data_IF_715266588911
#
_entry.id   IF_715266588911
#
_cell.length_a   1.000
_cell.length_b   1.000
_cell.length_c   1.000
_cell.angle_alpha   90.00
_cell.angle_beta   90.00
_cell.angle_gamma   90.00
#
_symmetry.space_group_name_H-M   'P 1'
#
loop_
_entity.id
_entity.type
_entity.pdbx_description
1 polymer ?
#
# COMPACT_ATOMS: atom_id res chain seq x y z
N UNK A 1 -57.23 -29.70 5.56
CA UNK A 1 -56.52 -28.86 4.28
C UNK A 1 -56.44 -27.66 5.09
N UNK A 2 -54.68 -27.67 5.40
CA UNK A 2 -53.86 -26.75 5.21
C UNK A 2 -53.58 -25.46 4.64
N UNK A 3 -53.97 -23.83 5.60
CA UNK A 3 -53.63 -23.04 4.90
C UNK A 3 -52.94 -22.32 4.29
N UNK A 4 -52.41 -22.44 2.86
CA UNK A 4 -51.14 -21.88 2.24
C UNK A 4 -51.05 -20.41 2.74
N UNK A 5 -50.15 -20.16 3.67
CA UNK A 5 -49.60 -18.45 4.15
C UNK A 5 -49.55 -18.02 2.97
N UNK A 6 -49.96 -17.30 1.91
CA UNK A 6 -49.58 -16.48 0.83
C UNK A 6 -48.53 -15.41 1.33
N UNK A 7 -47.33 -15.95 0.96
CA UNK A 7 -46.13 -14.83 1.43
C UNK A 7 -46.16 -13.57 0.09
N UNK A 8 -46.61 -12.85 0.38
CA UNK A 8 -46.91 -11.47 -0.64
C UNK A 8 -46.37 -10.06 -0.29
N UNK A 9 -45.10 -9.62 -1.20
CA UNK A 9 -44.48 -8.85 -0.74
C UNK A 9 -45.37 -7.12 -0.93
N UNK A 10 -45.74 -6.58 0.12
CA UNK A 10 -46.19 -5.57 0.22
C UNK A 10 -45.35 -4.44 0.00
N UNK A 11 -45.32 -4.37 -1.30
CA UNK A 11 -44.86 -3.34 -2.55
C UNK A 11 -44.36 -1.75 -1.81
N UNK A 12 -45.47 -1.30 -1.24
CA UNK A 12 -45.72 0.08 -0.66
C UNK A 12 -44.71 0.13 0.12
N UNK A 13 -44.90 -0.93 1.18
CA UNK A 13 -44.16 -0.83 2.68
C UNK A 13 -42.46 -1.42 2.06
N UNK A 14 -42.51 -2.14 1.47
CA UNK A 14 -41.02 -2.57 0.76
C UNK A 14 -40.58 -1.22 0.08
N UNK A 15 -41.33 -0.19 -0.48
CA UNK A 15 -40.53 0.67 -1.43
C UNK A 15 -40.44 1.55 -0.12
N UNK A 16 -41.40 1.96 0.56
CA UNK A 16 -40.70 2.85 1.97
C UNK A 16 -39.65 2.54 2.45
N UNK A 17 -39.02 1.30 2.28
CA UNK A 17 -37.69 0.82 3.47
C UNK A 17 -36.59 0.88 2.40
N UNK A 18 -36.89 0.26 1.12
CA UNK A 18 -36.18 -0.07 0.20
C UNK A 18 -35.36 1.42 -0.91
N UNK A 19 -36.56 2.41 -1.17
CA UNK A 19 -35.51 3.76 -1.56
C UNK A 19 -35.46 4.58 -0.62
N UNK A 20 -35.37 4.82 0.81
CA UNK A 20 -33.68 5.51 1.88
C UNK A 20 -32.86 5.00 1.52
N UNK A 21 -32.98 3.43 1.76
CA UNK A 21 -31.89 2.71 2.09
C UNK A 21 -31.02 2.90 0.77
N UNK A 22 -32.13 2.74 -0.56
CA UNK A 22 -30.30 2.91 -1.23
C UNK A 22 -29.81 4.05 -1.98
N UNK A 23 -30.85 5.44 -1.55
CA UNK A 23 -30.45 6.81 -1.90
C UNK A 23 -29.57 7.00 -0.73
N UNK A 24 -29.48 6.27 0.58
CA UNK A 24 -28.32 6.47 1.14
C UNK A 24 -26.82 5.82 1.47
N UNK A 25 -26.99 4.26 0.07
CA UNK A 25 -26.01 3.87 -0.13
C UNK A 25 -25.73 4.84 -1.30
N UNK A 26 -26.60 5.01 -2.41
CA UNK A 26 -26.03 6.27 -3.27
C UNK A 26 -25.12 7.32 -2.81
N UNK A 27 -25.60 7.92 -1.77
CA UNK A 27 -25.05 9.08 -1.26
C UNK A 27 -23.72 8.92 -0.55
N UNK A 28 -23.74 7.90 -0.11
CA UNK A 28 -22.15 7.25 0.53
C UNK A 28 -21.42 6.98 -0.31
N UNK A 29 -21.28 6.46 -1.59
CA UNK A 29 -21.00 6.20 -3.02
C UNK A 29 -20.51 7.29 -3.30
N UNK A 30 -21.36 8.50 -3.94
CA UNK A 30 -20.77 9.82 -3.81
C UNK A 30 -19.99 10.35 -3.24
N UNK A 31 -20.37 10.14 -1.95
CA UNK A 31 -19.22 11.20 -1.09
C UNK A 31 -17.91 10.21 -1.02
N UNK A 32 -17.76 9.20 -1.09
CA UNK A 32 -16.49 8.56 -1.41
C UNK A 32 -15.86 8.77 -2.84
N UNK A 33 -16.37 8.37 -3.65
CA UNK A 33 -16.48 9.52 -4.99
C UNK A 33 -15.84 10.76 -5.49
N UNK A 34 -16.46 11.27 -4.14
CA UNK A 34 -16.05 12.78 -4.66
C UNK A 34 -14.48 13.37 -3.12
N UNK A 35 -14.14 12.05 -2.76
CA UNK A 35 -13.55 12.54 -1.80
C UNK A 35 -13.83 12.73 -0.42
N UNK A 36 -15.43 13.21 -0.14
CA UNK A 36 -15.13 13.66 1.64
C UNK A 36 -15.52 12.63 2.15
N UNK A 37 -15.68 11.67 2.00
CA UNK A 37 -15.33 10.45 2.52
C UNK A 37 -13.85 9.44 2.18
N UNK A 38 -13.13 9.41 3.16
CA UNK A 38 -11.75 9.04 2.78
C UNK A 38 -12.07 7.43 2.73
N UNK A 39 -12.19 6.48 2.22
CA UNK A 39 -12.21 5.38 2.06
C UNK A 39 -10.43 5.29 2.92
N UNK A 40 -10.49 5.46 4.01
CA UNK A 40 -8.90 5.46 4.43
C UNK A 40 -8.57 4.18 4.84
N UNK A 41 -7.46 4.06 4.01
CA UNK A 41 -6.38 3.06 4.22
C UNK A 41 -5.49 3.86 5.11
N UNK A 42 -6.02 3.34 6.60
CA UNK A 42 -5.20 3.45 8.15
C UNK A 42 -4.13 3.18 7.63
N UNK A 43 -3.19 3.89 7.52
CA UNK A 43 -1.84 3.63 7.61
C UNK A 43 -1.48 3.00 9.27
N UNK A 44 -1.51 1.90 9.35
CA UNK A 44 -0.58 1.55 10.69
C UNK A 44 -0.02 2.41 10.97
N UNK A 45 0.49 3.36 12.00
CA UNK A 45 2.03 4.38 11.92
C UNK A 45 3.10 3.10 12.74
N UNK A 46 3.39 1.84 12.39
CA UNK A 46 4.14 0.95 12.55
C UNK A 46 5.12 1.09 11.10
N UNK A 47 6.09 1.21 11.19
CA UNK A 47 7.03 1.10 10.34
C UNK A 47 7.35 -0.44 9.68
N UNK A 48 7.13 -0.99 8.82
CA UNK A 48 7.82 -2.14 8.28
C UNK A 48 9.04 -2.66 7.80
N UNK A 49 10.27 -3.34 7.80
CA UNK A 49 11.21 -3.20 7.21
C UNK A 49 11.24 -4.49 6.15
N UNK A 50 11.73 -3.97 4.91
CA UNK A 50 11.71 -5.00 3.79
C UNK A 50 12.97 -5.31 3.53
N UNK A 51 13.23 -6.14 3.53
CA UNK A 51 14.46 -6.93 2.30
C UNK A 51 14.10 -7.80 1.11
N UNK A 52 15.15 -7.17 0.30
CA UNK A 52 15.12 -8.06 -0.66
C UNK A 52 16.55 -8.10 -1.54
N UNK A 53 16.78 -9.64 -1.92
CA UNK A 53 18.08 -9.42 -2.87
C UNK A 53 18.22 -8.68 -4.14
N UNK A 54 17.14 -8.66 -4.66
CA UNK A 54 16.64 -8.17 -5.93
C UNK A 54 15.60 -7.44 -6.37
N UNK A 55 15.35 -5.78 -7.01
CA UNK A 55 14.36 -5.26 -7.24
C UNK A 55 14.79 -5.05 -8.63
N UNK A 56 13.64 -5.87 -9.43
CA UNK A 56 14.07 -4.80 -10.78
C UNK A 56 12.57 -4.18 -11.24
N UNK A 57 12.64 -3.38 -11.42
CA UNK A 57 11.42 -2.53 -11.69
C UNK A 57 11.51 -1.55 -13.09
N UNK A 58 10.71 -1.39 -13.59
CA UNK A 58 10.41 -0.75 -15.14
C UNK A 58 9.24 0.86 -15.16
N UNK A 59 9.51 1.55 -15.53
CA UNK A 59 8.43 2.82 -15.18
C UNK A 59 8.78 3.47 -13.89
N UNK A 60 9.87 3.83 -13.22
CA UNK A 60 10.17 4.05 -12.13
C UNK A 60 10.26 5.65 -12.01
N UNK A 61 9.42 6.06 -10.80
CA UNK A 61 8.97 7.45 -10.63
C UNK A 61 9.35 7.61 -8.85
N UNK A 62 10.06 8.59 -8.52
CA UNK A 62 10.25 8.80 -7.10
C UNK A 62 10.15 10.18 -6.97
N UNK A 63 9.27 10.89 -5.64
CA UNK A 63 9.25 11.96 -5.16
C UNK A 63 9.16 12.09 -4.22
N UNK A 64 9.15 13.23 -3.14
CA UNK A 64 8.52 13.49 -1.88
C UNK A 64 7.40 13.24 -1.55
N UNK A 65 6.92 12.97 -0.56
CA UNK A 65 5.42 13.11 -0.19
C UNK A 65 5.15 13.09 1.49
N UNK A 66 4.02 13.51 2.27
CA UNK A 66 3.86 12.97 3.00
C UNK A 66 2.49 12.15 3.55
N UNK A 67 3.15 11.09 4.13
CA UNK A 67 2.12 10.26 4.31
C UNK A 67 1.00 10.53 6.01
N UNK A 68 0.11 10.47 5.91
CA UNK A 68 -1.01 10.91 6.68
C UNK A 68 -1.32 9.21 7.28
N UNK A 69 -0.77 8.96 8.84
CA UNK A 69 -1.23 7.64 9.48
C UNK A 69 -1.58 8.14 10.99
N UNK A 70 -1.69 7.13 11.37
CA UNK A 70 -2.40 7.31 13.03
C UNK A 70 -1.01 6.15 14.33
N UNK A 71 -0.34 7.00 15.33
CA UNK A 71 0.02 6.15 15.92
C UNK A 71 -0.75 5.39 16.54
N UNK A 72 0.09 4.40 17.38
CA UNK A 72 -0.74 3.22 17.77
C UNK A 72 -1.49 3.50 18.95
N UNK A 73 -0.90 4.54 19.65
CA UNK A 73 -1.71 5.60 20.38
C UNK A 73 -3.48 5.94 19.83
N UNK A 74 -3.92 6.11 18.56
CA UNK A 74 -5.04 6.63 18.17
C UNK A 74 -4.60 7.84 17.55
N UNK A 75 -3.57 8.86 17.53
CA UNK A 75 -3.31 10.28 17.08
C UNK A 75 -2.84 9.86 15.96
N UNK A 76 -3.10 11.61 15.35
CA UNK A 76 -2.81 11.59 13.32
C UNK A 76 -1.37 11.86 13.54
N UNK A 77 -0.65 11.22 12.83
CA UNK A 77 0.67 11.61 12.61
C UNK A 77 1.11 11.95 11.04
N UNK A 78 2.09 12.65 11.01
CA UNK A 78 2.69 12.50 9.42
C UNK A 78 3.85 11.93 9.16
N UNK A 79 3.83 11.01 8.33
CA UNK A 79 5.58 10.87 8.23
C UNK A 79 6.08 11.63 6.67
N UNK A 80 7.17 12.03 6.88
CA UNK A 80 7.71 12.71 5.34
C UNK A 80 8.40 11.33 4.84
N UNK A 81 7.78 10.78 3.59
CA UNK A 81 8.68 9.80 2.88
C UNK A 81 8.87 10.09 1.87
N UNK A 82 9.78 9.61 1.13
CA UNK A 82 9.68 9.17 -0.50
C UNK A 82 9.25 8.18 -1.28
N UNK A 83 8.26 8.48 -1.93
CA UNK A 83 7.18 7.76 -2.69
C UNK A 83 8.24 7.40 -3.89
N UNK A 84 8.91 5.88 -3.87
CA UNK A 84 9.01 5.12 -4.88
C UNK A 84 7.97 4.68 -5.90
N UNK A 85 7.45 4.59 -6.93
CA UNK A 85 6.92 4.18 -7.88
C UNK A 85 7.09 3.25 -8.59
N UNK A 86 6.41 2.45 -9.53
CA UNK A 86 7.05 1.27 -10.34
C UNK A 86 5.69 1.18 -11.67
N UNK A 87 5.95 0.99 -12.62
CA UNK A 87 4.98 0.42 -13.17
C UNK A 87 4.55 -0.73 -13.28
N UNK A 88 5.69 -2.05 -13.44
CA UNK A 88 5.94 -3.26 -12.74
C UNK A 88 7.00 -3.17 -12.58
N UNK A 89 7.16 -4.29 -11.51
CA UNK A 89 8.25 -4.49 -10.39
C UNK A 89 8.09 -6.14 -10.52
N UNK A 90 9.57 -6.89 -10.26
CA UNK A 90 9.91 -8.21 -9.93
C UNK A 90 10.60 -8.23 -8.47
N UNK A 91 10.64 -8.76 -7.96
CA UNK A 91 11.10 -8.56 -6.41
C UNK A 91 11.32 -10.13 -6.23
N UNK A 92 12.88 -10.45 -5.71
CA UNK A 92 13.48 -11.51 -5.62
C UNK A 92 13.94 -11.50 -4.06
N UNK A 93 13.41 -12.73 -3.30
CA UNK A 93 13.82 -13.46 -2.18
C UNK A 93 13.01 -12.43 -1.29
N UNK A 94 11.85 -11.70 -1.17
CA UNK A 94 11.22 -11.10 -0.94
C UNK A 94 10.97 -11.52 1.35
N UNK A 95 11.84 -10.68 1.67
CA UNK A 95 11.34 -10.64 3.17
C UNK A 95 10.46 -9.70 3.45
N UNK A 96 9.59 -9.35 4.23
CA UNK A 96 8.71 -8.14 5.08
C UNK A 96 8.45 -8.56 6.34
N UNK A 97 9.03 -7.69 7.59
CA UNK A 97 8.57 -8.23 9.20
C UNK A 97 8.10 -6.51 9.27
N UNK A 98 7.29 -6.77 10.29
CA UNK A 98 6.80 -5.89 11.11
C UNK A 98 6.73 -6.20 12.93
N UNK A 99 6.89 -5.21 13.14
CA UNK A 99 7.38 -5.51 14.61
C UNK A 99 6.43 -4.33 15.41
N UNK A 100 5.16 -5.46 15.96
CA UNK A 100 3.78 -4.75 17.19
C UNK A 100 4.11 -4.68 18.54
N UNK A 101 4.79 -3.58 18.71
CA UNK A 101 5.36 -3.73 20.26
C UNK A 101 4.04 -3.86 21.34
N UNK A 102 3.90 -3.84 22.43
CA UNK A 102 2.98 -3.97 23.16
C UNK A 102 1.47 -4.80 23.29
N UNK A 103 1.67 -5.77 22.81
CA UNK A 103 0.35 -6.81 22.70
C UNK A 103 0.11 -6.89 24.30
N UNK A 104 -0.99 -6.82 24.89
CA UNK A 104 -1.39 -7.69 25.81
C UNK A 104 -0.89 -8.71 25.95
N UNK A 105 -0.55 -9.57 27.46
CA UNK A 105 -0.19 -10.61 28.06
C UNK A 105 1.09 -11.42 26.83
N UNK A 106 1.53 -10.55 25.25
CA UNK A 106 2.81 -11.76 24.79
C UNK A 106 3.65 -10.51 24.38
N UNK A 107 3.98 -9.16 25.02
CA UNK A 107 4.37 -8.13 24.79
C UNK A 107 5.22 -8.10 23.38
N UNK A 108 5.98 -7.84 22.87
CA UNK A 108 6.46 -8.09 21.45
C UNK A 108 6.05 -9.20 20.38
N UNK A 109 5.55 -8.73 19.19
CA UNK A 109 5.12 -9.78 18.21
C UNK A 109 5.76 -9.07 17.11
N UNK A 110 6.24 -10.28 16.09
CA UNK A 110 6.56 -9.94 14.95
C UNK A 110 6.31 -10.57 13.48
N UNK A 111 5.51 -10.42 12.96
CA UNK A 111 4.65 -10.52 11.86
C UNK A 111 5.73 -10.63 10.60
N UNK A 112 6.09 -11.72 10.05
CA UNK A 112 7.57 -11.69 8.98
C UNK A 112 6.50 -12.56 8.17
N UNK A 113 6.86 -12.17 6.92
CA UNK A 113 6.26 -12.30 5.53
C UNK A 113 7.28 -12.78 4.56
N UNK A 114 7.91 -13.70 3.63
CA UNK A 114 8.57 -14.29 3.27
C UNK A 114 7.89 -14.93 1.37
N UNK A 115 8.40 -14.03 0.59
CA UNK A 115 7.86 -14.50 -0.80
C UNK A 115 9.08 -14.34 -2.06
N UNK A 116 8.67 -15.36 -2.96
CA UNK A 116 9.65 -14.55 -4.10
C UNK A 116 11.13 -15.68 -4.07
N UNK A 117 10.63 -16.97 -2.82
CA UNK A 117 11.80 -17.60 -2.92
C UNK A 117 12.07 -18.77 -3.62
N UNK A 118 13.18 -18.78 -4.36
CA UNK A 118 13.31 -20.00 -5.63
C UNK A 118 12.99 -19.42 -6.89
N UNK A 119 12.93 -20.36 -7.69
CA UNK A 119 12.32 -20.11 -9.22
C UNK A 119 11.45 -18.70 -9.51
N UNK A 120 10.71 -18.60 -8.48
CA UNK A 120 9.53 -17.53 -9.33
C UNK A 120 9.59 -16.23 -8.37
N UNK A 121 9.61 -15.30 -9.07
CA UNK A 121 9.96 -14.17 -8.05
C UNK A 121 8.58 -13.64 -7.57
N UNK A 122 8.16 -12.51 -6.86
CA UNK A 122 7.22 -11.77 -6.61
C UNK A 122 6.98 -10.67 -8.05
N UNK A 123 5.75 -10.48 -8.08
CA UNK A 123 5.28 -9.74 -9.20
C UNK A 123 4.60 -8.68 -8.71
N UNK A 124 4.83 -7.49 -9.18
CA UNK A 124 3.77 -6.24 -8.75
C UNK A 124 3.60 -5.47 -9.77
N UNK A 125 2.06 -4.58 -9.82
CA UNK A 125 1.81 -3.89 -10.67
C UNK A 125 1.60 -2.59 -10.24
N UNK A 126 1.72 -1.64 -10.66
CA UNK A 126 1.46 -0.23 -10.16
C UNK A 126 1.74 0.22 -8.92
N UNK A 127 3.07 -0.46 -8.84
CA UNK A 127 3.47 -0.30 -7.26
C UNK A 127 4.10 0.76 -6.49
N UNK A 128 3.53 1.38 -5.61
CA UNK A 128 4.23 2.47 -4.40
C UNK A 128 4.28 2.21 -3.31
N UNK A 129 5.59 2.64 -2.85
CA UNK A 129 6.18 2.46 -1.66
C UNK A 129 6.40 3.56 -1.09
N UNK A 130 6.07 4.02 0.28
CA UNK A 130 6.31 5.14 0.88
C UNK A 130 7.76 4.95 1.76
N UNK A 131 8.75 4.75 1.26
CA UNK A 131 9.97 4.66 1.77
C UNK A 131 10.37 5.86 2.82
N UNK A 132 10.66 5.38 4.28
CA UNK A 132 11.11 6.49 4.62
C UNK A 132 12.72 6.23 4.74
N UNK A 133 13.37 5.02 4.90
CA UNK A 133 14.91 4.74 4.61
C UNK A 133 15.06 3.78 3.99
N UNK A 134 15.83 3.52 3.03
CA UNK A 134 16.65 2.87 1.59
C UNK A 134 17.68 2.93 1.62
N UNK A 135 18.65 1.67 1.66
CA UNK A 135 19.72 1.34 1.44
C UNK A 135 20.03 -0.11 0.49
N UNK A 136 20.27 0.26 -1.00
CA UNK A 136 20.68 -0.89 -1.74
C UNK A 136 21.64 -0.46 -2.89
N UNK A 137 22.24 -0.88 -3.62
CA UNK A 137 23.15 -1.04 -4.91
C UNK A 137 22.31 -0.24 -5.77
N UNK A 138 21.88 0.60 -6.66
CA UNK A 138 20.77 0.79 -7.50
C UNK A 138 21.83 1.28 -8.62
N UNK A 139 21.22 0.57 -10.03
CA UNK A 139 21.36 0.92 -11.20
C UNK A 139 20.22 1.49 -11.92
N UNK A 140 20.10 2.80 -12.59
CA UNK A 140 19.19 3.58 -13.41
C UNK A 140 19.76 3.50 -14.96
N UNK A 141 18.30 2.62 -15.86
CA UNK A 141 18.55 3.17 -16.98
C UNK A 141 17.40 4.54 -17.54
N UNK A 142 18.66 5.14 -18.28
CA UNK A 142 17.86 6.52 -18.43
C UNK A 142 17.09 7.41 -17.47
N UNK A 143 17.56 7.64 -16.47
CA UNK A 143 17.32 8.48 -15.43
C UNK A 143 17.29 10.12 -15.69
N UNK A 144 16.22 10.53 -15.26
CA UNK A 144 15.70 11.95 -15.51
C UNK A 144 15.70 12.46 -13.44
N UNK A 145 16.84 13.20 -12.82
CA UNK A 145 16.73 13.87 -11.90
C UNK A 145 16.66 15.15 -12.00
N UNK A 146 15.38 15.64 -10.60
CA UNK A 146 15.08 16.70 -10.91
C UNK A 146 13.84 17.43 -11.54
N UNK A 147 13.23 16.14 -12.22
CA UNK A 147 11.47 16.75 -12.88
C UNK A 147 10.77 17.07 -11.83
N UNK A 148 9.83 18.00 -12.08
CA UNK A 148 8.80 18.29 -11.01
C UNK A 148 7.86 16.91 -10.77
N UNK A 149 7.61 16.69 -10.01
CA UNK A 149 6.82 14.96 -9.55
C UNK A 149 5.28 15.49 -10.51
N UNK A 150 4.65 16.43 -11.09
CA UNK A 150 3.61 16.70 -11.94
C UNK A 150 3.90 16.17 -13.28
N UNK A 151 5.09 16.37 -13.56
CA UNK A 151 5.85 16.10 -14.76
C UNK A 151 6.48 15.08 -15.08
N UNK A 152 6.51 14.13 -14.09
CA UNK A 152 6.93 12.84 -13.87
C UNK A 152 6.22 11.58 -15.03
N UNK A 153 6.88 11.22 -16.36
CA UNK A 153 5.68 10.72 -17.04
C UNK A 153 5.96 9.36 -17.44
N UNK A 154 7.11 8.98 -16.62
CA UNK A 154 7.41 7.33 -17.28
C UNK A 154 7.24 6.27 -15.94
N UNK A 155 6.92 6.56 -14.97
CA UNK A 155 6.52 5.87 -13.72
C UNK A 155 4.48 6.16 -13.78
N UNK A 156 4.02 5.59 -13.10
CA UNK A 156 2.79 5.68 -12.44
C UNK A 156 2.33 6.89 -11.92
N UNK A 157 1.13 7.73 -12.91
CA UNK A 157 0.83 9.20 -11.83
C UNK A 157 0.86 9.16 -10.37
N UNK A 158 0.98 9.90 -9.80
CA UNK A 158 1.47 10.73 -8.33
C UNK A 158 0.08 9.68 -7.83
N UNK A 159 -0.24 9.04 -6.94
CA UNK A 159 -1.44 8.26 -5.74
C UNK A 159 -2.49 9.96 -5.69
N UNK A 160 -3.52 9.23 -6.16
CA UNK A 160 -4.79 10.31 -5.38
C UNK A 160 -5.42 10.43 -4.19
N UNK A 161 -5.42 11.70 -3.60
CA UNK A 161 -5.20 11.73 -2.30
C UNK A 161 -4.09 11.81 -1.13
N UNK A 162 -3.00 11.69 -2.21
CA UNK A 162 -1.35 12.19 -1.44
C UNK A 162 -1.48 13.40 -1.11
N UNK A 163 -0.37 13.19 -0.10
CA UNK A 163 0.07 15.14 -0.13
C UNK A 163 1.41 15.05 -0.08
N UNK A 164 1.55 15.06 -1.46
CA UNK A 164 2.77 15.61 -2.44
C UNK A 164 2.75 16.87 -2.76
N UNK A 165 4.03 17.44 -2.90
CA UNK A 165 4.08 19.00 -4.09
C UNK A 165 4.41 18.83 -5.33
N UNK A 166 3.36 18.67 -6.16
CA UNK A 166 3.18 18.71 -7.73
C UNK A 166 4.65 19.48 -7.93
N UNK A 167 4.78 20.47 -7.75
CA UNK A 167 6.13 20.93 -8.05
C UNK A 167 7.56 21.21 -7.41
N UNK A 168 7.23 19.67 -6.52
CA UNK A 168 8.63 19.24 -6.01
C UNK A 168 9.32 18.11 -6.45
N UNK A 169 10.63 18.11 -6.02
CA UNK A 169 11.90 17.29 -6.76
C UNK A 169 11.33 16.10 -6.74
N UNK A 170 11.22 15.39 -8.00
CA UNK A 170 11.29 13.88 -8.32
C UNK A 170 12.42 13.25 -9.25
N UNK A 171 12.44 11.50 -9.08
CA UNK A 171 13.12 11.27 -10.00
C UNK A 171 12.50 10.52 -10.92
N UNK A 172 12.60 9.94 -12.21
CA UNK A 172 12.31 8.79 -13.11
C UNK A 172 12.91 7.97 -13.84
N UNK A 173 13.32 7.28 -13.92
CA UNK A 173 14.07 6.08 -15.03
C UNK A 173 12.84 5.02 -15.82
N UNK A 174 13.61 4.89 -16.83
CA UNK A 174 12.86 3.58 -17.90
C UNK A 174 12.77 2.32 -17.02
N UNK A 175 13.99 2.46 -16.08
CA UNK A 175 14.25 0.64 -15.78
C UNK A 175 15.12 1.26 -14.29
N UNK A 176 14.73 0.67 -13.49
CA UNK A 176 15.75 0.74 -11.43
C UNK A 176 15.95 -0.79 -11.26
N UNK A 177 17.05 -1.43 -10.76
CA UNK A 177 18.04 -2.35 -10.71
C UNK A 177 18.41 -2.33 -9.75
N UNK A 178 17.83 -2.16 -8.76
CA UNK A 178 18.15 -2.05 -6.89
C UNK A 178 18.69 -3.68 -6.60
N UNK A 179 19.78 -3.63 -6.19
CA UNK A 179 20.30 -5.17 -5.65
C UNK A 179 20.87 -5.01 -4.04
N UNK A 180 20.77 -6.04 -2.94
CA UNK A 180 20.91 -6.04 -1.60
C UNK A 180 20.07 -5.01 -1.07
N UNK A 181 18.89 -4.93 -0.97
CA UNK A 181 17.75 -3.75 -1.11
C UNK A 181 17.48 -3.93 0.75
N UNK A 182 17.61 -3.35 1.22
CA UNK A 182 17.48 -2.68 3.07
C UNK A 182 16.18 -1.64 2.76
N UNK A 183 14.97 -1.69 3.22
CA UNK A 183 13.72 -0.78 3.14
C UNK A 183 13.50 -0.53 4.52
N UNK A 184 13.00 0.70 5.03
CA UNK A 184 11.55 0.97 5.91
C UNK A 184 11.08 1.83 5.62
N UNK A 185 9.56 1.11 5.14
CA UNK A 185 8.57 2.29 4.81
C UNK A 185 7.86 1.94 5.70
N UNK A 186 6.56 3.12 5.26
CA UNK A 186 4.89 2.87 6.50
C UNK A 186 4.15 2.47 5.31
N UNK A 187 3.77 2.69 4.42
CA UNK A 187 3.70 1.93 3.42
C UNK A 187 3.95 1.06 2.17
N UNK A 188 2.78 0.21 1.53
CA UNK A 188 2.93 0.03 0.40
C UNK A 188 2.02 -0.35 -0.15
N UNK A 189 1.83 0.20 -1.40
CA UNK A 189 0.23 0.18 -2.40
C UNK A 189 0.58 -0.67 -3.69
N UNK A 190 -0.44 -1.67 -4.21
CA UNK A 190 -0.06 -2.13 -5.55
C UNK A 190 -1.50 -2.27 -6.12
N UNK A 191 -1.46 -2.26 -7.51
CA UNK A 191 -2.72 -2.71 -8.20
C UNK A 191 -2.78 -4.28 -8.32
N UNK A 192 -1.52 -4.75 -8.43
CA UNK A 192 -1.76 -6.25 -7.69
C UNK A 192 -0.56 -6.35 -7.31
N UNK A 193 -0.35 -7.30 -6.57
CA UNK A 193 0.52 -7.99 -5.88
C UNK A 193 0.54 -9.12 -5.65
N UNK A 194 0.99 -10.39 -6.69
CA UNK A 194 0.92 -11.64 -6.88
C UNK A 194 3.19 -11.74 -5.92
N UNK A 195 2.70 -12.64 -4.82
CA UNK A 195 4.02 -13.16 -3.60
C UNK A 195 3.78 -14.38 -4.24
N UNK A 196 4.83 -15.15 -4.94
CA UNK A 196 4.71 -16.55 -5.06
C UNK A 196 5.49 -17.15 -4.45
N UNK A 197 4.45 -18.34 -3.58
CA UNK A 197 5.40 -18.83 -2.23
C UNK A 197 5.28 -17.90 -1.10
N UNK A 198 4.40 -17.82 -1.09
CA UNK A 198 3.86 -16.57 0.40
C UNK A 198 4.16 -17.75 1.35
N UNK A 199 5.17 -17.46 2.50
CA UNK A 199 4.50 -17.60 3.93
C UNK A 199 4.73 -16.75 4.89
N UNK A 200 3.80 -16.77 5.88
CA UNK A 200 3.51 -15.79 6.58
C UNK A 200 4.01 -16.71 8.15
N UNK A 201 4.11 -15.91 8.85
CA UNK A 201 4.42 -16.62 10.02
C UNK A 201 4.50 -15.43 11.57
N UNK A 202 3.88 -15.64 12.76
CA UNK A 202 3.79 -15.11 13.35
C UNK A 202 4.88 -15.33 14.58
N UNK A 203 5.96 -14.49 15.16
CA UNK A 203 7.08 -14.84 16.51
C UNK A 203 6.43 -13.50 17.51
N UNK A 204 6.48 -14.71 19.12
CA UNK A 204 6.66 -13.97 19.56
C UNK A 204 8.61 -13.22 19.47
N UNK A 205 8.76 -11.84 20.51
CA UNK A 205 9.82 -11.30 20.55
C UNK A 205 10.09 -9.96 19.48
N UNK A 206 11.32 -9.99 19.14
CA UNK A 206 11.40 -8.75 17.65
C UNK A 206 12.42 -9.63 17.05
N UNK A 207 11.61 -9.84 15.97
CA UNK A 207 11.91 -10.43 14.97
C UNK A 207 12.09 -9.72 13.53
N UNK A 208 13.40 -9.02 13.17
CA UNK A 208 13.10 -8.26 11.70
C UNK A 208 13.93 -9.13 11.08
N UNK A 209 13.63 -8.33 9.52
CA UNK A 209 14.16 -9.35 8.84
C UNK A 209 15.77 -8.53 8.37
N UNK A 210 16.46 -7.54 9.10
CA UNK A 210 17.56 -7.44 8.97
C UNK A 210 17.59 -6.38 9.86
#
# INVERSE_FOLDING_TARGET
MESQVRGGTRWKRFAVVMVPSVAATAAIGVALAQGALAASFSVSGQSFKVTTDQLVGTGFSQYGALDEGYTMDGKKAVHPVAVSSFKQATIKNLCQSVVTPNIPVLGNVSLILRAGQGAKPVEAQNLYIDVADLSADATFENIDIGVAAKDATKGPAMRKGETANPYGFAQQADKATLTDVKQTAWATTAGTFKLSGLKMSLSTGVKECY
#
